data_IF_286160476471
#
_entry.id   IF_286160476471
#
_cell.length_a   1.000
_cell.length_b   1.000
_cell.length_c   1.000
_cell.angle_alpha   90.00
_cell.angle_beta   90.00
_cell.angle_gamma   90.00
#
_symmetry.space_group_name_H-M   'P 1'
#
loop_
_entity.id
_entity.type
_entity.pdbx_description
1 polymer ?
#
# COMPACT_ATOMS: atom_id res chain seq x y z
N UNK A 1 5.07 7.35 -21.24
CA UNK A 1 4.97 6.56 -20.31
C UNK A 1 4.80 5.36 -20.38
N UNK A 2 5.63 4.36 -20.85
CA UNK A 2 5.40 3.30 -20.77
C UNK A 2 4.65 2.41 -19.86
N UNK A 3 3.49 1.77 -19.31
CA UNK A 3 2.88 1.04 -18.50
C UNK A 3 2.93 -0.28 -18.70
N UNK A 4 3.68 -0.72 -17.80
CA UNK A 4 3.21 -2.46 -17.62
C UNK A 4 2.65 -2.76 -16.15
N UNK A 5 2.47 -3.85 -16.81
CA UNK A 5 1.62 -4.56 -15.32
C UNK A 5 2.43 -6.03 -15.01
N UNK A 6 2.67 -6.61 -13.87
CA UNK A 6 2.84 -7.40 -13.85
C UNK A 6 2.55 -7.67 -11.74
N UNK A 7 2.63 -9.23 -11.76
CA UNK A 7 3.02 -9.50 -10.34
C UNK A 7 4.10 -9.81 -9.54
N UNK A 8 4.31 -8.89 -8.55
CA UNK A 8 5.63 -9.44 -7.98
C UNK A 8 5.63 -9.75 -6.20
N UNK A 9 6.37 -10.39 -5.94
CA UNK A 9 6.68 -10.64 -4.43
C UNK A 9 6.27 -9.09 -3.68
N UNK A 10 5.73 -8.90 -2.78
CA UNK A 10 5.62 -7.94 -1.59
C UNK A 10 6.48 -7.56 -1.22
N UNK A 11 6.97 -8.57 -0.19
CA UNK A 11 8.44 -8.38 -0.10
C UNK A 11 9.42 -7.53 -0.97
N UNK A 12 9.55 -8.10 -2.32
CA UNK A 12 10.51 -7.32 -3.43
C UNK A 12 10.04 -5.70 -3.69
N UNK A 13 8.41 -5.95 -3.80
CA UNK A 13 7.93 -4.35 -3.98
C UNK A 13 8.33 -3.81 -2.71
N UNK A 14 8.55 -3.93 -1.66
CA UNK A 14 8.84 -2.98 -0.38
C UNK A 14 10.23 -2.31 -0.72
N UNK A 15 11.38 -3.78 -0.72
CA UNK A 15 13.04 -3.44 -1.14
C UNK A 15 12.97 -2.18 -2.55
N UNK A 16 12.23 -2.52 -3.41
CA UNK A 16 12.59 -1.96 -4.20
C UNK A 16 12.06 -0.58 -4.39
N UNK A 17 10.93 -0.46 -3.14
CA UNK A 17 10.72 1.21 -2.99
C UNK A 17 11.61 1.57 -1.75
N UNK A 18 12.77 1.21 -1.36
CA UNK A 18 12.88 1.52 0.09
C UNK A 18 12.76 1.18 1.07
N UNK A 19 11.28 0.73 1.03
CA UNK A 19 10.63 0.69 2.53
C UNK A 19 10.86 -0.57 2.96
N UNK A 20 11.29 -0.46 4.57
CA UNK A 20 12.05 -1.19 5.53
C UNK A 20 10.87 -1.59 6.19
N UNK A 21 9.35 -1.37 6.47
CA UNK A 21 8.19 -1.27 7.10
C UNK A 21 7.30 -0.75 6.13
N UNK A 22 5.59 -0.36 7.02
CA UNK A 22 5.11 0.14 6.39
C UNK A 22 5.21 1.78 5.22
N UNK A 23 4.71 1.66 4.76
CA UNK A 23 4.87 3.19 3.99
C UNK A 23 4.78 4.47 5.20
N UNK A 24 4.95 5.63 5.00
CA UNK A 24 4.65 6.77 5.78
C UNK A 24 4.64 7.57 5.20
N UNK A 25 2.93 7.98 5.41
CA UNK A 25 2.11 9.39 4.98
C UNK A 25 2.81 10.41 5.68
N UNK A 26 2.72 10.86 4.86
CA UNK A 26 3.41 12.76 5.01
C UNK A 26 2.25 13.30 6.10
N UNK A 27 1.28 13.40 6.08
CA UNK A 27 0.26 13.77 6.89
C UNK A 27 0.44 13.46 8.47
N UNK A 28 0.75 12.47 8.84
CA UNK A 28 0.37 11.52 9.62
C UNK A 28 2.01 12.01 10.86
N UNK A 29 1.47 12.24 12.22
CA UNK A 29 2.34 12.16 13.42
C UNK A 29 3.36 11.10 13.44
N UNK A 30 3.05 9.92 13.15
CA UNK A 30 4.43 8.67 13.03
C UNK A 30 3.95 7.65 12.20
N UNK A 31 4.99 6.67 12.41
CA UNK A 31 4.85 5.47 11.11
C UNK A 31 3.74 4.22 11.92
N UNK A 32 2.71 3.59 11.02
CA UNK A 32 2.12 2.91 11.13
C UNK A 32 2.89 1.86 11.86
N UNK A 33 2.01 0.87 12.88
CA UNK A 33 2.75 -0.41 13.00
C UNK A 33 1.93 -1.98 13.20
N UNK A 34 2.08 -3.08 13.20
CA UNK A 34 1.05 -4.33 13.14
C UNK A 34 0.56 -4.05 14.21
N UNK A 35 0.89 -3.37 15.23
CA UNK A 35 0.27 -3.45 17.04
C UNK A 35 -1.00 -2.45 16.29
N UNK A 36 -0.64 -1.42 15.79
CA UNK A 36 -2.02 -0.29 15.16
C UNK A 36 -3.41 -1.30 14.33
N UNK A 37 -3.03 -1.69 13.74
CA UNK A 37 -3.45 -2.50 12.91
C UNK A 37 -4.40 -3.49 13.18
N UNK A 38 -3.55 -4.65 14.87
CA UNK A 38 -4.40 -5.57 15.28
C UNK A 38 -5.61 -4.80 16.16
N UNK A 39 -5.25 -3.85 16.84
CA UNK A 39 -5.61 -2.97 17.86
C UNK A 39 -6.96 -2.77 16.86
N UNK A 40 -7.20 -2.16 15.59
CA UNK A 40 -8.34 -1.56 14.94
C UNK A 40 -9.02 -3.01 14.48
N UNK A 41 -8.44 -3.68 13.98
CA UNK A 41 -8.86 -5.55 13.88
C UNK A 41 -9.70 -5.75 15.41
N UNK A 42 -8.98 -6.07 16.55
CA UNK A 42 -9.87 -6.22 17.50
C UNK A 42 -11.29 -5.47 18.24
N UNK A 43 -10.71 -4.22 17.92
CA UNK A 43 -11.70 -3.34 18.34
C UNK A 43 -12.95 -2.63 17.55
N UNK A 44 -12.66 -3.61 16.29
CA UNK A 44 -13.56 -3.16 15.02
C UNK A 44 -13.76 -2.02 14.70
N UNK A 45 -12.81 -1.11 14.44
CA UNK A 45 -12.25 0.33 14.20
C UNK A 45 -12.14 -0.06 12.81
N UNK A 46 -13.39 -0.01 11.69
CA UNK A 46 -12.94 0.23 10.47
C UNK A 46 -13.03 1.27 9.82
N UNK A 47 -12.60 1.67 8.69
CA UNK A 47 -12.69 2.76 7.70
C UNK A 47 -12.78 2.63 6.57
N UNK A 48 -14.25 1.97 6.18
CA UNK A 48 -14.47 1.53 4.72
C UNK A 48 -13.99 2.86 3.31
N UNK A 49 -13.45 2.41 1.88
CA UNK A 49 -13.37 3.30 1.20
C UNK A 49 -13.92 4.34 1.21
N UNK A 50 -13.60 5.59 0.66
CA UNK A 50 -14.80 6.73 0.52
C UNK A 50 -14.61 7.51 -0.86
N UNK A 51 -15.04 7.11 -1.67
CA UNK A 51 -14.50 8.03 -3.20
C UNK A 51 -14.80 9.04 -2.88
N UNK A 52 -15.84 9.67 -2.16
CA UNK A 52 -16.03 11.07 -2.03
C UNK A 52 -15.34 12.26 -1.05
N UNK A 53 -14.39 11.09 -0.46
CA UNK A 53 -13.26 11.77 0.00
C UNK A 53 -12.02 12.78 -0.22
N UNK A 54 -11.93 13.74 0.02
CA UNK A 54 -10.93 14.15 -0.28
C UNK A 54 -9.13 13.20 -0.15
N UNK A 55 -8.92 12.80 -0.93
CA UNK A 55 -7.42 12.35 -0.65
C UNK A 55 -6.53 12.79 -0.40
N UNK A 56 -6.49 13.65 -0.30
CA UNK A 56 -5.46 14.68 0.77
C UNK A 56 -5.75 14.81 1.81
N UNK A 57 -7.21 14.63 2.40
CA UNK A 57 -7.51 15.11 3.51
C UNK A 57 -6.46 14.43 4.59
N UNK A 58 -5.92 15.10 5.82
CA UNK A 58 -4.81 14.60 6.97
C UNK A 58 -5.63 12.91 7.34
N UNK A 59 -4.90 12.45 7.28
CA UNK A 59 -5.13 11.21 8.57
C UNK A 59 -4.24 10.99 9.56
N UNK A 60 -4.62 10.80 10.83
CA UNK A 60 -3.81 10.12 11.80
C UNK A 60 -3.21 8.77 11.35
N UNK A 61 -2.66 8.33 12.50
CA UNK A 61 -1.89 6.58 12.17
C UNK A 61 -2.90 5.57 12.53
N UNK A 62 -3.56 6.29 13.88
CA UNK A 62 -4.81 5.51 13.98
C UNK A 62 -6.03 4.96 12.88
N UNK A 63 -6.49 6.39 11.92
CA UNK A 63 -7.23 6.12 11.23
C UNK A 63 -6.30 5.41 9.97
N UNK A 64 -5.22 5.61 9.34
CA UNK A 64 -4.69 4.81 8.39
C UNK A 64 -4.52 2.97 9.08
N UNK A 65 -4.42 2.71 10.39
CA UNK A 65 -4.79 1.58 10.73
C UNK A 65 -6.26 1.27 10.54
N UNK A 66 -7.14 1.82 11.28
CA UNK A 66 -8.67 1.13 10.59
C UNK A 66 -8.94 1.64 9.21
N UNK A 67 -8.50 2.17 8.07
CA UNK A 67 -8.28 2.10 7.05
C UNK A 67 -7.63 0.26 6.19
N UNK A 68 -6.20 0.18 7.03
CA UNK A 68 -5.60 -1.39 6.60
C UNK A 68 -6.32 -1.97 7.61
N UNK A 69 -6.93 -1.82 8.30
CA UNK A 69 -7.75 -2.74 9.16
C UNK A 69 -9.16 -3.51 7.97
N UNK A 70 -9.63 -2.55 7.46
CA UNK A 70 -10.69 -2.66 7.08
C UNK A 70 -10.45 -3.54 5.76
N UNK A 71 -9.45 -3.02 5.01
CA UNK A 71 -9.06 -3.65 3.57
C UNK A 71 -8.57 -5.00 4.03
N UNK A 72 -7.94 -5.37 4.87
CA UNK A 72 -7.23 -6.60 5.51
C UNK A 72 -8.19 -7.66 5.62
N UNK A 73 -10.03 -7.06 6.29
CA UNK A 73 -11.35 -7.75 6.29
C UNK A 73 -11.99 -8.34 5.38
N UNK A 74 -12.26 -6.71 4.62
CA UNK A 74 -12.69 -7.28 3.15
C UNK A 74 -12.24 -6.87 1.98
N UNK A 75 -11.05 -6.67 2.06
CA UNK A 75 -9.99 -6.55 0.51
C UNK A 75 -9.66 -7.66 -0.11
N UNK A 76 -10.61 -7.70 -1.17
CA UNK A 76 -10.08 -8.72 -2.61
C UNK A 76 -8.59 -8.66 -3.35
N UNK A 77 -7.44 -9.21 -2.71
CA UNK A 77 -6.22 -9.20 -2.53
C UNK A 77 -5.86 -9.46 -3.81
N UNK A 78 -6.89 -9.94 -4.82
CA UNK A 78 -6.86 -10.20 -6.11
C UNK A 78 -6.52 -8.86 -7.16
N UNK A 79 -7.61 -8.12 -6.34
CA UNK A 79 -7.53 -6.71 -6.80
C UNK A 79 -7.21 -6.15 -6.64
N UNK A 80 -5.97 -6.13 -5.44
CA UNK A 80 -4.96 -4.92 -5.52
C UNK A 80 -4.03 -4.88 -6.47
N UNK A 81 -4.00 -3.69 -6.30
CA UNK A 81 -2.93 -3.09 -7.26
C UNK A 81 -1.99 -1.93 -6.21
N UNK A 82 -0.91 -1.71 -6.91
CA UNK A 82 -0.25 -1.04 -6.36
C UNK A 82 0.60 -0.52 -7.67
N UNK A 83 0.87 1.03 -7.56
CA UNK A 83 1.48 1.90 -8.71
C UNK A 83 3.12 2.34 -8.34
N UNK A 84 4.33 1.94 -8.76
CA UNK A 84 5.35 2.01 -8.85
C UNK A 84 5.95 2.63 -9.96
N UNK A 85 6.57 3.53 -9.46
CA UNK A 85 6.93 5.12 -10.26
C UNK A 85 8.07 5.51 -9.96
N UNK A 86 9.40 5.23 -10.69
CA UNK A 86 10.66 6.05 -10.47
C UNK A 86 11.22 5.43 -9.01
N UNK A 87 11.06 4.01 -8.76
CA UNK A 87 11.46 3.37 -7.70
C UNK A 87 10.72 3.36 -6.05
N UNK A 88 9.44 4.17 -6.40
CA UNK A 88 8.96 4.50 -5.40
C UNK A 88 7.52 3.97 -5.01
N UNK A 89 6.80 3.46 -4.40
CA UNK A 89 5.17 3.22 -4.49
C UNK A 89 4.35 4.67 -4.56
N UNK A 90 3.67 5.19 -5.06
CA UNK A 90 3.34 6.27 -6.00
C UNK A 90 1.69 5.83 -5.55
N UNK A 91 1.07 5.57 -5.62
CA UNK A 91 -0.68 4.86 -5.28
C UNK A 91 -0.55 3.74 -4.66
N UNK A 92 -1.71 3.60 -3.60
CA UNK A 92 -2.00 1.85 -3.52
C UNK A 92 -1.38 1.57 -2.47
N UNK A 93 -1.01 2.23 -1.57
CA UNK A 93 0.06 2.55 0.26
C UNK A 93 -1.29 1.50 1.31
N UNK A 94 -2.21 2.08 1.23
CA UNK A 94 -2.56 1.21 1.88
C UNK A 94 -3.06 -0.29 1.62
N UNK A 95 -3.38 -0.26 0.83
CA UNK A 95 -3.38 -1.47 0.00
C UNK A 95 -2.35 -2.28 -0.14
N UNK A 96 -1.15 -1.94 -0.17
CA UNK A 96 -0.11 -2.55 -0.10
C UNK A 96 0.54 -2.73 1.91
N UNK A 97 0.21 -1.74 2.46
CA UNK A 97 0.23 -2.00 3.88
C UNK A 97 -0.87 -3.43 4.92
N UNK A 98 -2.01 -3.70 3.92
CA UNK A 98 -3.09 -4.88 4.13
C UNK A 98 -2.15 -5.79 3.36
N UNK A 99 -1.78 -6.09 2.45
CA UNK A 99 -1.31 -7.37 1.79
C UNK A 99 -0.12 -7.58 2.59
N UNK A 100 0.91 -6.74 3.00
CA UNK A 100 2.32 -6.88 3.80
C UNK A 100 1.74 -7.28 5.38
N UNK A 101 0.56 -6.85 5.92
CA UNK A 101 0.09 -7.16 7.05
C UNK A 101 -0.59 -8.67 7.41
N UNK A 102 -1.16 -8.87 5.82
CA UNK A 102 -1.88 -10.38 5.97
C UNK A 102 -1.11 -11.45 5.06
N UNK A 103 0.56 -11.11 4.93
CA UNK A 103 1.07 -12.22 4.87
C UNK A 103 1.40 -12.01 3.07
N UNK A 104 0.41 -11.53 2.59
CA UNK A 104 0.10 -11.84 0.90
C UNK A 104 1.63 -12.01 -0.17
N UNK A 105 1.36 -13.28 -0.69
CA UNK A 105 2.68 -13.15 -1.29
C UNK A 105 2.86 -12.43 -2.61
N UNK A 106 2.48 -11.64 -3.23
CA UNK A 106 2.34 -11.27 -4.51
C UNK A 106 0.99 -10.61 -4.90
N UNK A 107 1.51 -9.24 -5.09
CA UNK A 107 0.60 -8.15 -5.45
C UNK A 107 1.04 -7.42 -7.01
N UNK A 108 -0.46 -7.14 -7.61
CA UNK A 108 -0.38 -6.77 -8.40
C UNK A 108 0.25 -5.12 -8.85
N UNK A 109 1.16 -4.94 -9.95
CA UNK A 109 2.27 -4.20 -9.97
C UNK A 109 1.73 -3.35 -10.86
N UNK A 110 1.64 -1.85 -11.05
CA UNK A 110 1.35 -0.89 -12.60
C UNK A 110 3.19 -0.38 -12.24
N UNK A 111 3.41 -0.56 -12.89
CA UNK A 111 4.98 0.23 -13.34
C UNK A 111 4.86 1.12 -14.07
N UNK A 112 5.46 2.35 -13.77
CA UNK A 112 4.78 3.95 -14.57
C UNK A 112 6.38 4.46 -14.66
N UNK A 113 7.26 4.22 -15.84
CA UNK A 113 8.71 5.22 -15.57
C UNK A 113 8.73 5.29 -17.60
N UNK A 114 9.97 6.09 -17.54
CA UNK A 114 10.23 6.01 -18.86
C UNK A 114 11.22 4.98 -19.66
N UNK A 115 10.86 4.94 -20.69
CA UNK A 115 11.22 2.99 -21.36
C UNK A 115 12.81 2.86 -21.19
N UNK A 116 13.59 4.16 -20.69
CA UNK A 116 14.99 3.46 -20.86
C UNK A 116 15.51 2.86 -19.28
N UNK A 117 14.41 2.86 -18.34
CA UNK A 117 14.88 2.16 -17.11
C UNK A 117 13.95 1.04 -16.82
N UNK A 118 13.37 0.70 -17.96
CA UNK A 118 12.15 -0.30 -18.00
C UNK A 118 13.01 -1.98 -18.75
N UNK A 119 13.99 -1.33 -19.73
CA UNK A 119 15.03 -1.99 -19.99
C UNK A 119 15.69 -3.12 -19.39
N UNK A 120 16.22 -2.08 -18.40
CA UNK A 120 17.36 -2.76 -17.73
C UNK A 120 16.91 -3.71 -16.41
N UNK A 121 15.97 -3.52 -16.43
CA UNK A 121 15.08 -4.80 -15.12
C UNK A 121 14.63 -5.66 -15.78
N UNK A 122 14.66 -6.07 -17.16
CA UNK A 122 13.56 -7.17 -17.68
C UNK A 122 14.83 -8.17 -17.83
#
# INVERSE_FOLDING_TARGET
>A
MPIQMERRDTLDVALACGLSDYPFWASCERRLTDADIACALAEDRLIAPDDGRDPNAPMSAEEHAARVAWLVRHGDYDRFSVTLRDGKLADGNHRFAAALFAGVETLTCVLMGDTAEMAEAA
#
